data_IF_644394812163
#
_entry.id   IF_644394812163
#
_cell.length_a   1.000
_cell.length_b   1.000
_cell.length_c   1.000
_cell.angle_alpha   90.00
_cell.angle_beta   90.00
_cell.angle_gamma   90.00
#
_symmetry.space_group_name_H-M   'P 1'
#
loop_
_entity.id
_entity.type
_entity.pdbx_description
1 polymer ?
#
# COMPACT_ATOMS: atom_id res chain seq x y z
N UNK A 1 7.50 -41.51 -44.74
CA UNK A 1 8.55 -40.42 -44.12
C UNK A 1 7.90 -39.39 -44.58
N UNK A 2 7.40 -38.58 -43.67
CA UNK A 2 7.09 -37.06 -43.47
C UNK A 2 7.87 -36.37 -42.89
N UNK A 3 8.40 -35.41 -43.71
CA UNK A 3 9.57 -34.65 -43.07
C UNK A 3 8.17 -33.24 -42.18
N UNK A 4 8.92 -33.21 -40.84
CA UNK A 4 8.36 -32.07 -40.41
C UNK A 4 9.12 -30.95 -40.21
N UNK A 5 9.44 -29.72 -40.56
CA UNK A 5 10.27 -28.98 -40.39
C UNK A 5 9.37 -28.27 -38.99
N UNK A 6 11.10 -27.94 -38.05
CA UNK A 6 10.60 -27.25 -37.20
C UNK A 6 11.17 -25.82 -37.06
N UNK A 7 10.64 -24.74 -37.09
CA UNK A 7 10.50 -23.44 -37.58
C UNK A 7 11.49 -22.72 -35.63
N UNK A 8 12.32 -22.96 -35.58
CA UNK A 8 13.01 -22.31 -34.15
C UNK A 8 12.51 -20.63 -34.14
N UNK A 9 11.66 -20.28 -33.68
CA UNK A 9 11.71 -18.28 -33.52
C UNK A 9 12.69 -18.30 -32.33
N UNK A 10 13.51 -17.24 -33.21
CA UNK A 10 14.71 -16.07 -32.76
C UNK A 10 13.92 -15.38 -31.86
N UNK A 11 13.75 -15.47 -30.62
CA UNK A 11 12.59 -14.19 -30.08
C UNK A 11 14.21 -13.06 -29.72
N UNK A 12 14.15 -11.81 -30.48
CA UNK A 12 15.30 -10.88 -30.23
C UNK A 12 15.15 -10.17 -28.91
N UNK A 13 15.60 -10.22 -27.85
CA UNK A 13 15.77 -9.79 -27.01
C UNK A 13 16.05 -7.89 -26.57
N UNK A 14 14.54 -6.83 -26.88
CA UNK A 14 14.74 -5.66 -27.04
C UNK A 14 14.64 -5.03 -25.26
N UNK A 15 16.24 -4.66 -25.34
CA UNK A 15 16.88 -4.28 -23.86
C UNK A 15 15.74 -2.96 -23.73
N UNK A 16 14.86 -3.09 -22.88
CA UNK A 16 14.06 -1.83 -22.33
C UNK A 16 15.46 -1.21 -21.95
N UNK A 17 15.40 -0.14 -22.01
CA UNK A 17 16.43 1.18 -21.22
C UNK A 17 15.26 1.35 -19.84
N UNK A 18 15.84 0.89 -18.20
CA UNK A 18 14.79 1.08 -17.94
C UNK A 18 14.91 3.19 -17.80
N UNK A 19 14.14 3.33 -17.75
CA UNK A 19 13.41 4.90 -17.21
C UNK A 19 13.91 4.84 -15.61
N UNK A 20 14.74 6.01 -15.12
CA UNK A 20 14.57 6.11 -13.78
C UNK A 20 13.25 6.11 -13.41
N UNK A 21 12.89 5.26 -12.37
CA UNK A 21 11.57 5.60 -11.81
C UNK A 21 11.39 6.92 -11.10
N UNK A 22 10.44 7.80 -11.72
CA UNK A 22 10.64 9.10 -10.70
C UNK A 22 9.19 9.29 -10.06
N UNK A 23 9.54 9.47 -8.33
CA UNK A 23 8.63 9.79 -7.28
C UNK A 23 8.70 11.13 -7.00
N UNK A 24 8.58 11.68 -8.36
CA UNK A 24 7.71 12.87 -8.59
C UNK A 24 6.49 12.75 -8.77
N UNK A 25 5.53 13.61 -7.98
CA UNK A 25 4.23 13.69 -7.63
C UNK A 25 4.10 12.37 -7.06
N UNK A 26 4.43 12.06 -6.44
CA UNK A 26 4.17 10.95 -4.78
C UNK A 26 4.20 11.91 -3.51
N UNK A 27 3.10 12.05 -2.67
CA UNK A 27 3.40 11.98 -0.99
C UNK A 27 3.37 10.86 -0.64
N UNK A 28 4.58 10.91 0.70
CA UNK A 28 5.45 9.95 1.73
C UNK A 28 4.89 10.68 3.07
N UNK A 29 4.54 9.18 3.87
CA UNK A 29 4.43 9.61 5.42
C UNK A 29 5.55 8.84 5.87
N UNK A 30 6.78 9.08 6.77
CA UNK A 30 7.26 8.21 7.42
C UNK A 30 6.98 8.20 9.28
N UNK A 31 7.01 7.22 10.18
CA UNK A 31 6.80 6.95 11.55
C UNK A 31 7.79 7.06 11.95
N UNK A 32 8.43 8.19 12.52
CA UNK A 32 9.45 8.27 13.31
C UNK A 32 9.51 8.65 15.18
N UNK A 33 10.60 8.76 15.35
CA UNK A 33 11.39 9.10 17.02
C UNK A 33 10.24 8.26 18.06
N UNK A 34 10.17 6.93 17.71
CA UNK A 34 9.54 5.82 18.28
C UNK A 34 7.70 5.95 18.51
N UNK A 35 7.69 6.47 16.74
CA UNK A 35 6.16 6.25 16.46
C UNK A 35 5.64 8.02 17.55
N UNK A 36 6.29 8.87 17.69
CA UNK A 36 5.81 9.98 18.02
C UNK A 36 5.76 11.49 17.23
N UNK A 37 6.26 10.89 15.86
CA UNK A 37 6.59 11.74 14.83
C UNK A 37 6.11 11.14 13.39
N UNK A 38 5.40 12.00 12.56
CA UNK A 38 5.27 11.85 11.47
C UNK A 38 6.22 12.70 10.82
N UNK A 39 7.30 12.68 9.91
CA UNK A 39 8.04 12.95 8.50
C UNK A 39 6.89 12.84 7.66
N UNK A 40 6.35 13.88 6.84
CA UNK A 40 5.81 14.20 5.62
C UNK A 40 6.67 14.51 4.39
N UNK A 41 6.61 13.51 3.68
CA UNK A 41 6.87 14.07 2.45
C UNK A 41 6.28 14.82 1.06
N UNK A 42 5.73 16.02 0.87
CA UNK A 42 5.21 16.70 -0.20
C UNK A 42 5.35 15.88 -1.43
N UNK A 43 6.79 15.48 -1.69
CA UNK A 43 7.19 15.03 -2.75
C UNK A 43 8.19 13.80 -2.28
N UNK A 44 8.03 12.84 -2.77
CA UNK A 44 9.06 11.50 -2.36
C UNK A 44 9.97 11.78 -3.77
N UNK A 45 9.84 12.41 -4.48
CA UNK A 45 11.13 13.19 -5.60
C UNK A 45 11.90 14.23 -4.60
N UNK A 46 11.91 14.50 -3.54
CA UNK A 46 12.87 15.43 -2.90
C UNK A 46 12.36 14.86 -1.27
N UNK A 47 12.47 13.86 -0.75
CA UNK A 47 12.23 12.99 0.06
C UNK A 47 13.05 13.98 1.43
N UNK A 48 14.43 14.41 1.44
CA UNK A 48 15.19 14.80 1.77
C UNK A 48 14.53 16.20 2.63
N UNK A 49 13.78 16.76 1.95
CA UNK A 49 12.73 18.10 2.33
C UNK A 49 11.82 17.24 3.42
N UNK A 50 11.46 16.82 3.85
CA UNK A 50 10.22 15.97 4.50
C UNK A 50 10.37 16.89 6.02
N UNK A 51 9.06 17.28 6.09
CA UNK A 51 8.92 17.91 7.28
C UNK A 51 8.42 17.34 8.42
N UNK A 52 8.45 17.36 10.06
CA UNK A 52 7.95 17.05 10.39
C UNK A 52 6.71 17.65 11.56
N UNK A 53 5.80 16.80 11.80
CA UNK A 53 4.62 16.82 13.00
C UNK A 53 4.74 15.93 13.78
N UNK A 54 4.49 16.40 15.33
CA UNK A 54 4.30 15.52 16.74
C UNK A 54 3.08 14.86 16.66
N UNK A 55 2.83 13.69 16.98
CA UNK A 55 1.62 12.73 17.28
C UNK A 55 1.28 13.34 18.30
N UNK A 56 -0.31 13.20 18.56
CA UNK A 56 -0.57 13.36 20.23
C UNK A 56 -0.84 12.08 20.69
N UNK A 57 -0.54 10.89 20.38
CA UNK A 57 -0.06 9.68 20.94
C UNK A 57 1.10 8.89 19.98
N UNK A 58 1.55 7.58 20.63
CA UNK A 58 2.53 6.69 19.95
C UNK A 58 2.16 5.84 19.12
N UNK A 59 1.95 5.57 17.56
CA UNK A 59 1.80 4.77 16.89
C UNK A 59 2.79 3.44 16.49
N UNK A 60 2.69 2.21 16.28
CA UNK A 60 3.26 1.32 15.83
C UNK A 60 3.60 1.10 14.43
N UNK A 61 2.74 1.49 13.54
CA UNK A 61 2.80 1.14 12.08
C UNK A 61 1.87 2.32 11.28
N UNK A 62 2.14 3.22 10.00
CA UNK A 62 0.92 3.70 9.57
C UNK A 62 0.61 3.33 8.28
N UNK A 63 -0.31 3.76 7.72
CA UNK A 63 -0.62 2.88 5.97
C UNK A 63 -1.54 3.67 5.91
N UNK A 64 -1.74 4.25 4.01
CA UNK A 64 -2.50 5.05 3.64
C UNK A 64 -3.44 3.86 2.96
N UNK A 65 -4.90 4.69 2.92
CA UNK A 65 -6.27 3.78 2.74
C UNK A 65 -6.70 4.32 0.93
N UNK A 66 -6.53 3.88 -0.05
CA UNK A 66 -6.46 4.39 -1.27
C UNK A 66 -7.73 4.85 -1.40
N UNK A 67 -8.96 4.23 -0.93
CA UNK A 67 -10.38 4.03 -1.13
C UNK A 67 -10.87 5.20 -0.85
N UNK A 68 -10.89 5.74 0.28
CA UNK A 68 -10.94 6.87 1.12
C UNK A 68 -10.37 8.35 0.83
N UNK A 69 -8.64 8.13 0.65
CA UNK A 69 -7.84 8.86 0.99
C UNK A 69 -7.13 9.27 2.30
N UNK A 70 -7.28 8.54 3.77
CA UNK A 70 -7.07 8.54 4.48
C UNK A 70 -6.00 8.18 5.34
N UNK A 71 -5.24 8.68 5.90
CA UNK A 71 -4.03 8.04 6.77
C UNK A 71 -3.95 7.35 7.93
N UNK A 72 -3.84 6.07 7.98
CA UNK A 72 -4.33 5.19 9.59
C UNK A 72 -3.00 5.12 10.28
N UNK A 73 -3.06 4.97 11.15
CA UNK A 73 -2.35 4.82 12.11
C UNK A 73 -2.74 3.28 13.09
N UNK A 74 -1.45 2.66 13.75
CA UNK A 74 -1.89 0.94 14.29
C UNK A 74 -1.16 1.23 15.48
N UNK A 75 -1.54 1.33 16.60
CA UNK A 75 -1.23 1.05 17.74
C UNK A 75 -1.27 -0.10 18.38
N UNK A 76 -0.16 -0.80 19.35
CA UNK A 76 -0.27 -2.63 19.97
C UNK A 76 -0.29 -1.41 20.94
N UNK A 77 -1.50 -2.43 21.76
CA UNK A 77 -2.12 -2.72 23.54
C UNK A 77 -0.90 -3.16 23.92
N UNK A 78 -1.13 -1.72 25.34
CA UNK A 78 0.41 -2.07 26.35
C UNK A 78 -0.70 -1.97 27.80
N UNK A 79 0.29 -3.47 28.72
CA UNK A 79 -0.60 -3.56 29.79
C UNK A 79 -1.71 -4.28 30.02
N UNK A 80 -2.45 -5.10 28.86
CA UNK A 80 -2.78 -6.10 28.28
C UNK A 80 -4.28 -4.86 27.92
N UNK A 81 -4.55 -4.23 27.34
CA UNK A 81 -5.03 -3.54 26.57
C UNK A 81 -5.00 -4.25 25.08
N UNK A 82 -6.06 -3.98 24.17
CA UNK A 82 -6.65 -4.24 22.77
C UNK A 82 -5.67 -3.33 22.16
N UNK A 83 -5.28 -3.68 21.03
CA UNK A 83 -4.87 -3.16 20.14
C UNK A 83 -5.48 -2.22 19.13
N UNK A 84 -5.15 -1.27 18.83
CA UNK A 84 -6.25 0.19 18.36
C UNK A 84 -5.57 0.98 16.89
N UNK A 85 -6.61 0.92 16.35
CA UNK A 85 -6.70 1.73 15.19
C UNK A 85 -7.03 2.80 15.12
N UNK A 86 -6.44 4.06 14.22
CA UNK A 86 -6.71 5.27 14.39
C UNK A 86 -6.49 5.97 12.99
N UNK A 87 -7.18 6.86 13.01
CA UNK A 87 -7.32 8.02 11.67
C UNK A 87 -6.55 9.12 11.92
N UNK A 88 -4.42 9.72 11.09
CA UNK A 88 -4.31 10.54 11.63
C UNK A 88 -4.57 11.95 10.77
N UNK A 89 -4.78 13.09 11.41
CA UNK A 89 -4.59 14.40 10.60
C UNK A 89 -3.07 14.81 10.31
N UNK A 90 -2.87 14.44 9.10
CA UNK A 90 -1.08 14.76 8.67
C UNK A 90 -0.86 15.97 9.20
N UNK A 91 -1.73 16.81 9.24
CA UNK A 91 -1.61 18.73 9.17
C UNK A 91 -1.26 18.99 10.86
N UNK A 92 -1.92 18.58 11.54
CA UNK A 92 -2.01 18.71 13.17
C UNK A 92 -1.38 17.62 13.93
N UNK A 93 -1.14 16.57 13.29
CA UNK A 93 -0.59 15.26 14.29
C UNK A 93 -2.14 14.69 14.98
N UNK A 94 -2.63 14.94 15.04
CA UNK A 94 -3.98 14.37 15.82
C UNK A 94 -4.63 13.25 15.57
N UNK A 95 -4.70 12.79 16.68
CA UNK A 95 -5.14 11.08 16.55
C UNK A 95 -6.84 10.35 16.68
N UNK A 96 -7.76 10.00 15.64
CA UNK A 96 -8.74 9.83 15.85
C UNK A 96 -9.06 8.26 16.07
N UNK A 97 -9.37 7.99 17.12
CA UNK A 97 -9.62 6.49 17.72
C UNK A 97 -11.11 5.96 16.41
N UNK A 98 -10.74 4.99 15.92
CA UNK A 98 -11.81 4.34 15.08
C UNK A 98 -12.53 3.57 15.87
N UNK A 99 -12.55 3.51 17.35
CA UNK A 99 -13.39 2.38 18.26
C UNK A 99 -13.60 1.33 17.70
N UNK A 100 -12.53 0.61 16.94
CA UNK A 100 -12.35 -1.28 16.36
C UNK A 100 -12.43 -1.71 17.58
N UNK A 101 -13.26 -3.09 17.36
CA UNK A 101 -13.13 -3.90 18.44
C UNK A 101 -12.07 -4.70 18.26
N UNK A 102 -11.16 -5.54 19.77
CA UNK A 102 -10.48 -6.35 19.26
C UNK A 102 -10.76 -7.36 19.70
N UNK A 103 -11.38 -8.38 19.70
CA UNK A 103 -11.22 -9.85 20.79
C UNK A 103 -10.28 -10.46 21.44
N UNK A 104 -10.75 -11.31 21.94
CA UNK A 104 -9.60 -11.21 23.17
C UNK A 104 -9.05 -12.54 22.58
N UNK A 105 -7.11 -12.05 22.54
CA UNK A 105 -5.81 -12.97 21.54
C UNK A 105 -5.41 -11.84 20.00
N UNK A 106 -6.74 -10.92 19.55
CA UNK A 106 -6.15 -10.81 18.45
C UNK A 106 -5.49 -9.23 18.84
N UNK A 107 -4.17 -9.01 19.01
CA UNK A 107 -3.10 -8.46 19.08
C UNK A 107 -1.84 -8.99 18.32
N UNK A 108 -1.00 -7.58 18.38
CA UNK A 108 0.47 -7.98 17.94
C UNK A 108 1.15 -7.97 19.43
N UNK A 109 2.54 -8.21 19.39
CA UNK A 109 3.21 -8.61 20.79
C UNK A 109 3.83 -6.88 20.53
N UNK A 110 4.18 -6.72 22.20
CA UNK A 110 4.98 -5.75 22.47
C UNK A 110 6.28 -5.66 22.11
N UNK A 111 6.66 -4.52 21.57
CA UNK A 111 8.19 -4.57 20.95
C UNK A 111 8.48 -4.67 19.63
N UNK A 112 7.25 -5.32 18.79
CA UNK A 112 7.54 -5.90 17.36
C UNK A 112 7.47 -4.75 16.67
N UNK A 113 8.23 -4.87 15.87
CA UNK A 113 7.95 -4.02 14.76
C UNK A 113 6.45 -4.83 13.03
N UNK A 114 6.04 -3.81 13.17
CA UNK A 114 4.56 -4.19 12.87
C UNK A 114 4.82 -3.22 11.02
N UNK A 115 4.11 -4.02 10.46
CA UNK A 115 3.80 -3.67 8.67
C UNK A 115 2.29 -3.54 9.00
N UNK A 116 1.57 -2.30 8.51
CA UNK A 116 0.65 -1.89 8.21
C UNK A 116 -0.08 -1.90 6.90
N UNK A 117 -1.06 -2.23 6.08
CA UNK A 117 -1.27 -1.81 4.99
C UNK A 117 -2.57 -2.33 4.41
N UNK A 118 -3.27 -1.47 3.40
CA UNK A 118 -4.54 -1.68 2.91
C UNK A 118 -4.64 -2.66 2.12
N UNK A 119 -5.51 -3.94 1.81
CA UNK A 119 -6.22 -4.54 0.67
C UNK A 119 -6.61 -3.88 -0.28
N UNK A 120 -6.43 -3.08 -1.43
CA UNK A 120 -7.40 -2.38 -2.14
C UNK A 120 -8.30 -3.07 -2.55
N UNK A 121 -8.01 -4.13 -2.80
CA UNK A 121 -9.57 -4.67 -3.77
C UNK A 121 -10.91 -5.32 -2.25
N UNK A 122 -10.38 -5.57 -0.95
CA UNK A 122 -11.23 -6.03 -0.12
C UNK A 122 -11.84 -4.46 0.44
N UNK A 123 -10.74 -3.43 0.93
CA UNK A 123 -10.62 -2.62 1.81
C UNK A 123 -10.73 -3.05 3.27
N UNK A 124 -9.74 -3.56 3.25
CA UNK A 124 -9.09 -3.73 4.62
C UNK A 124 -7.75 -4.07 5.11
N UNK A 125 -7.23 -3.68 5.92
CA UNK A 125 -5.70 -3.40 6.37
C UNK A 125 -5.31 -4.97 7.00
N UNK A 126 -4.23 -5.19 6.78
CA UNK A 126 -3.18 -5.98 7.57
C UNK A 126 -2.09 -5.53 7.95
N UNK A 127 -2.30 -6.33 8.98
CA UNK A 127 -1.19 -5.53 10.25
C UNK A 127 -0.50 -7.17 10.08
N UNK A 128 1.49 -6.80 10.10
CA UNK A 128 1.69 -7.91 10.56
C UNK A 128 3.07 -7.57 10.93
N UNK A 129 3.95 -8.49 12.08
CA UNK A 129 4.93 -8.62 13.25
C UNK A 129 6.16 -8.94 13.00
N UNK A 130 7.29 -9.08 13.78
CA UNK A 130 8.62 -9.51 13.80
C UNK A 130 8.54 -10.01 14.41
N UNK A 131 7.16 -10.64 15.19
CA UNK A 131 6.70 -12.01 15.85
C UNK A 131 5.96 -12.92 15.80
N UNK A 132 5.44 -12.87 13.86
CA UNK A 132 4.75 -13.97 12.79
C UNK A 132 3.27 -13.52 13.17
N UNK A 133 2.81 -12.59 13.85
CA UNK A 133 1.29 -12.20 14.41
C UNK A 133 0.74 -11.38 12.84
N UNK A 134 -0.31 -11.98 12.21
CA UNK A 134 -0.76 -11.41 10.86
C UNK A 134 -2.71 -11.02 11.62
N UNK A 135 -2.66 -9.85 11.58
CA UNK A 135 -4.31 -9.36 11.99
C UNK A 135 -4.87 -8.75 11.05
N UNK A 136 -6.16 -8.37 10.77
CA UNK A 136 -6.68 -7.69 9.97
C UNK A 136 -7.73 -6.79 10.70
N UNK A 137 -7.51 -5.36 10.44
CA UNK A 137 -8.64 -4.05 10.77
C UNK A 137 -9.58 -3.90 9.59
N UNK A 138 -10.86 -4.35 9.67
CA UNK A 138 -11.76 -4.42 9.09
C UNK A 138 -12.19 -3.47 9.10
N UNK A 139 -12.44 -1.83 8.42
CA UNK A 139 -12.85 -0.62 8.72
C UNK A 139 -14.50 -0.27 9.27
N UNK A 140 -15.11 0.68 9.82
CA UNK A 140 -16.64 0.93 10.11
C UNK A 140 -17.51 0.20 8.53
N UNK A 141 -16.73 0.94 7.35
CA UNK A 141 -17.49 1.00 6.01
C UNK A 141 -17.78 -0.64 5.58
N UNK A 142 -17.21 -1.46 6.43
CA UNK A 142 -17.00 -2.91 5.49
C UNK A 142 -18.55 -4.11 5.69
N UNK A 143 -18.51 -4.41 4.67
CA UNK A 143 -19.78 -4.82 4.45
C UNK A 143 -20.81 -5.85 5.04
N UNK A 144 -19.64 -6.38 5.98
CA UNK A 144 -20.09 -7.48 6.93
C UNK A 144 -20.36 -7.25 8.47
N UNK A 145 -20.57 -8.30 9.32
CA UNK A 145 -20.12 -8.21 10.39
C UNK A 145 -19.04 -8.30 11.22
N UNK A 146 -17.37 -8.18 10.69
CA UNK A 146 -16.86 -7.97 11.13
C UNK A 146 -16.28 -6.16 10.57
N UNK A 147 -16.95 -5.50 10.37
CA UNK A 147 -17.17 -4.15 10.22
C UNK A 147 -16.66 -3.21 11.76
N UNK A 148 -15.60 -2.76 11.84
CA UNK A 148 -15.22 -1.93 12.60
C UNK A 148 -14.49 -3.16 14.10
N UNK A 149 -13.28 -4.05 13.44
CA UNK A 149 -12.81 -4.98 14.13
C UNK A 149 -11.51 -5.13 13.79
N UNK A 150 -10.33 -5.25 14.26
CA UNK A 150 -9.24 -6.30 14.42
C UNK A 150 -9.54 -7.48 14.64
N UNK A 151 -9.25 -8.68 13.97
CA UNK A 151 -8.80 -10.35 13.87
C UNK A 151 -7.78 -10.45 13.73
N UNK A 152 -7.70 -12.00 14.24
CA UNK A 152 -6.41 -12.89 13.97
C UNK A 152 -6.78 -13.67 13.26
N UNK A 153 -5.52 -14.02 12.19
CA UNK A 153 -5.36 -15.04 11.71
C UNK A 153 -3.99 -15.93 11.77
N UNK A 154 -4.01 -17.40 10.84
CA UNK A 154 -2.99 -18.08 10.43
C UNK A 154 -1.90 -16.65 10.95
N UNK A 155 -0.56 -17.37 11.88
CA UNK A 155 0.27 -17.07 12.05
C UNK A 155 1.78 -16.82 10.60
N UNK A 156 2.16 -16.20 10.67
CA UNK A 156 3.67 -16.29 9.76
C UNK A 156 4.42 -17.36 9.46
N UNK A 157 4.58 -18.21 8.65
CA UNK A 157 5.50 -18.82 8.39
C UNK A 157 5.59 -19.06 7.23
N UNK A 158 7.20 -19.95 6.75
CA UNK A 158 7.32 -20.44 5.64
C UNK A 158 6.59 -21.46 4.79
N UNK A 159 6.42 -21.83 3.57
CA UNK A 159 5.98 -22.65 2.89
C UNK A 159 6.77 -24.05 2.95
N UNK A 160 5.75 -25.13 2.81
CA UNK A 160 6.87 -26.01 2.60
C UNK A 160 7.41 -26.23 0.96
N UNK A 161 8.52 -26.20 1.41
CA UNK A 161 9.70 -26.32 -0.08
C UNK A 161 9.88 -24.91 -0.32
N UNK A 162 9.10 -24.13 0.41
CA UNK A 162 10.61 -22.80 0.17
C UNK A 162 11.63 -23.15 0.81
N UNK A 163 12.75 -22.15 0.23
CA UNK A 163 14.04 -21.96 0.56
C UNK A 163 14.58 -21.65 2.14
N UNK A 164 13.67 -21.15 2.81
CA UNK A 164 13.53 -20.53 3.82
C UNK A 164 12.35 -21.41 4.82
N UNK A 165 11.84 -22.41 4.68
CA UNK A 165 11.37 -23.36 5.20
C UNK A 165 12.13 -23.82 6.62
N UNK A 166 11.28 -23.53 7.59
CA UNK A 166 11.89 -24.02 9.34
C UNK A 166 12.48 -22.91 9.41
N UNK A 167 12.79 -21.85 9.27
CA UNK A 167 13.15 -20.55 9.70
C UNK A 167 12.07 -19.55 10.64
N UNK A 168 12.25 -18.83 11.52
CA UNK A 168 11.52 -17.75 12.13
C UNK A 168 11.32 -16.75 11.19
N UNK A 169 10.34 -15.96 10.66
CA UNK A 169 10.52 -14.75 9.42
C UNK A 169 10.45 -13.73 10.78
N UNK A 170 11.12 -13.01 9.93
CA UNK A 170 10.93 -11.26 10.56
C UNK A 170 10.33 -10.40 9.63
N UNK A 171 8.98 -10.35 9.28
CA UNK A 171 8.23 -9.34 8.76
C UNK A 171 7.85 -8.50 9.23
N UNK A 172 8.52 -6.86 8.86
CA UNK A 172 8.39 -5.91 8.88
C UNK A 172 7.71 -4.83 8.50
N UNK A 173 7.45 -5.23 7.32
CA UNK A 173 6.58 -4.48 6.21
C UNK A 173 5.73 -5.13 5.30
N UNK A 174 4.73 -4.79 4.66
CA UNK A 174 4.04 -5.33 3.67
C UNK A 174 3.27 -3.85 3.00
N UNK A 175 3.01 -4.13 1.35
CA UNK A 175 2.26 -3.98 0.76
C UNK A 175 1.24 -4.76 -0.21
N UNK A 176 0.44 -3.76 -0.96
CA UNK A 176 -0.48 -4.27 -1.88
C UNK A 176 -0.48 -4.15 -3.12
N UNK A 177 -0.27 -4.73 -4.08
CA UNK A 177 -0.54 -4.29 -5.57
C UNK A 177 -1.71 -3.30 -5.97
N UNK A 178 -1.83 -2.56 -6.89
CA UNK A 178 -3.23 -2.21 -6.99
C UNK A 178 -4.02 -1.30 -6.39
N UNK A 179 -3.12 -0.29 -5.37
CA UNK A 179 -3.21 0.42 -4.56
C UNK A 179 -3.75 1.80 -5.35
N UNK A 180 -5.04 1.51 -5.53
CA UNK A 180 -5.78 2.57 -6.73
C UNK A 180 -6.23 3.61 -5.96
N UNK A 181 -6.24 5.25 -6.06
CA UNK A 181 -6.72 6.38 -5.59
C UNK A 181 -8.10 6.46 -5.64
N UNK A 182 -9.27 6.39 -4.96
CA UNK A 182 -10.77 6.71 -4.87
C UNK A 182 -11.38 5.16 -5.19
N UNK A 183 -11.13 4.38 -5.41
CA UNK A 183 -11.36 3.18 -6.09
C UNK A 183 -10.98 1.86 -5.14
N UNK A 184 -12.07 0.22 -5.05
CA UNK A 184 -11.28 -1.24 -5.08
C UNK A 184 -10.65 -1.19 -6.37
N UNK A 185 -9.40 -2.23 -6.00
CA UNK A 185 -9.06 -2.90 -7.07
C UNK A 185 -9.74 -4.20 -7.52
N UNK A 186 -9.87 -4.84 -8.88
CA UNK A 186 -10.54 -6.12 -9.11
C UNK A 186 -9.53 -7.02 -8.46
N UNK A 187 -8.26 -7.02 -8.38
CA UNK A 187 -7.73 -7.74 -7.43
C UNK A 187 -6.22 -7.30 -7.03
N UNK A 188 -5.95 -8.24 -6.04
CA UNK A 188 -4.37 -7.44 -5.15
C UNK A 188 -3.21 -8.88 -5.05
N UNK A 189 -2.06 -8.29 -5.30
CA UNK A 189 -1.33 -9.46 -4.59
C UNK A 189 -0.71 -8.61 -3.51
N UNK A 190 -0.14 -9.00 -2.08
CA UNK A 190 0.66 -9.25 -0.98
C UNK A 190 2.08 -9.43 -1.03
N UNK A 191 2.83 -8.38 -1.06
CA UNK A 191 4.25 -8.58 -0.69
C UNK A 191 4.93 -8.35 0.40
N UNK A 192 5.68 -8.56 1.30
CA UNK A 192 6.73 -8.57 2.37
C UNK A 192 7.77 -8.21 2.33
N UNK A 193 8.42 -7.65 3.35
CA UNK A 193 10.19 -7.81 3.31
C UNK A 193 10.40 -8.76 5.14
N UNK A 194 11.32 -9.31 4.83
CA UNK A 194 11.84 -10.38 6.03
C UNK A 194 13.14 -9.46 6.09
N UNK A 195 13.32 -9.07 7.42
CA UNK A 195 14.58 -8.81 7.96
C UNK A 195 15.62 -9.87 8.83
N UNK A 196 15.02 -11.29 8.44
CA UNK A 196 16.32 -11.85 8.95
C UNK A 196 16.57 -12.79 7.83
N UNK A 197 15.90 -13.03 6.79
CA UNK A 197 16.33 -13.83 5.39
C UNK A 197 16.83 -12.09 4.39
N UNK A 198 16.61 -10.98 4.61
CA UNK A 198 16.66 -10.19 3.87
C UNK A 198 16.23 -10.40 2.27
N UNK A 199 15.04 -10.54 2.06
CA UNK A 199 14.35 -11.02 1.16
C UNK A 199 13.23 -10.47 0.80
N UNK A 200 12.39 -10.52 -0.01
CA UNK A 200 11.29 -9.91 -0.96
C UNK A 200 10.41 -11.28 -0.72
N UNK A 201 8.97 -11.05 -0.40
CA UNK A 201 8.46 -12.78 0.22
C UNK A 201 6.27 -12.37 -0.60
N UNK A 202 5.92 -13.43 -1.10
CA UNK A 202 4.79 -12.74 -1.14
C UNK A 202 3.79 -13.40 0.25
N UNK A 203 3.35 -12.61 0.72
CA UNK A 203 2.35 -13.02 1.94
C UNK A 203 0.96 -13.94 1.73
N UNK A 204 0.69 -15.16 1.41
CA UNK A 204 -0.60 -15.51 1.23
C UNK A 204 -1.92 -14.60 2.62
N UNK A 205 -2.21 -14.01 2.60
CA UNK A 205 -3.05 -12.83 3.26
C UNK A 205 -3.55 -13.67 4.32
N UNK A 206 -4.89 -13.96 4.72
CA UNK A 206 -5.13 -14.82 6.07
C UNK A 206 -4.55 -16.44 6.77
N UNK A 207 -3.84 -17.01 5.21
CA UNK A 207 -3.23 -18.00 5.60
C UNK A 207 -1.64 -18.01 5.91
N UNK A 208 -1.30 -16.80 5.85
CA UNK A 208 0.03 -16.39 7.11
C UNK A 208 1.31 -17.16 6.30
N UNK A 209 1.17 -17.89 4.71
CA UNK A 209 2.24 -18.49 4.36
C UNK A 209 2.84 -17.44 3.56
N UNK A 210 3.84 -17.65 3.84
CA UNK A 210 5.22 -17.00 3.64
C UNK A 210 6.09 -17.74 2.31
N UNK A 211 5.91 -17.53 0.87
CA UNK A 211 6.90 -17.63 0.05
C UNK A 211 8.06 -16.59 -0.53
N UNK A 212 9.10 -17.04 -0.71
CA UNK A 212 10.59 -16.29 -0.81
C UNK A 212 10.50 -16.06 -2.39
N UNK A 213 10.41 -14.65 -2.97
CA UNK A 213 11.08 -14.43 -4.17
C UNK A 213 12.19 -14.48 -4.56
N UNK A 214 12.88 -13.32 -3.75
CA UNK A 214 14.54 -13.43 -4.32
C UNK A 214 14.82 -12.62 -2.83
N UNK A 215 16.19 -12.39 -2.91
CA UNK A 215 16.90 -11.42 -1.69
C UNK A 215 16.75 -10.55 -2.18
N UNK A 216 16.51 -9.33 -1.34
CA UNK A 216 17.02 -7.73 -2.02
C UNK A 216 18.49 -7.67 -2.08
N UNK A 217 18.75 -7.12 -3.89
CA UNK A 217 19.83 -6.63 -4.02
C UNK A 217 19.92 -5.68 -4.23
N UNK A 218 21.23 -4.14 -3.82
CA UNK A 218 21.71 -3.24 -4.34
C UNK A 218 22.98 -3.59 -5.19
N UNK A 219 22.77 -3.24 -6.31
CA UNK A 219 24.25 -3.32 -7.29
C UNK A 219 24.56 -4.67 -7.09
N UNK A 220 23.57 -5.39 -7.19
CA UNK A 220 23.64 -7.11 -7.58
C UNK A 220 24.14 -7.88 -5.88
N UNK A 221 24.73 -7.32 -5.47
CA UNK A 221 24.81 -7.47 -3.77
C UNK A 221 23.56 -7.89 -2.89
N UNK A 222 23.69 -8.58 -1.78
CA UNK A 222 22.47 -8.77 -0.96
C UNK A 222 22.56 -7.23 -0.44
N UNK A 223 21.38 -6.69 -0.02
CA UNK A 223 21.50 -5.73 0.69
C UNK A 223 20.95 -5.79 2.30
N UNK A 224 21.77 -5.62 3.14
CA UNK A 224 21.58 -6.33 4.66
C UNK A 224 21.01 -5.16 5.50
N UNK A 225 19.76 -5.63 5.53
CA UNK A 225 19.38 -4.35 5.90
C UNK A 225 18.30 -4.74 7.48
N UNK A 226 18.06 -4.15 8.48
CA UNK A 226 17.43 -4.26 9.48
C UNK A 226 15.69 -3.54 9.36
N UNK A 227 15.06 -4.63 10.57
CA UNK A 227 13.05 -4.14 10.98
C UNK A 227 13.11 -2.22 10.95
N UNK A 228 13.82 -1.60 10.55
CA UNK A 228 13.57 -0.07 10.80
C UNK A 228 13.28 0.36 9.07
N UNK A 229 12.47 0.80 8.95
CA UNK A 229 12.03 1.33 7.61
C UNK A 229 10.22 1.39 7.12
N UNK A 230 10.23 0.73 6.05
CA UNK A 230 8.45 0.40 5.36
C UNK A 230 8.71 0.19 4.45
N UNK A 231 7.59 -0.43 4.02
CA UNK A 231 7.03 -0.88 2.21
C UNK A 231 6.01 -0.33 1.75
N UNK A 232 5.85 -0.35 0.37
CA UNK A 232 4.48 0.53 -0.20
C UNK A 232 4.57 0.24 -1.67
N UNK A 233 3.53 -0.14 -2.48
CA UNK A 233 3.65 -0.52 -3.73
C UNK A 233 2.57 0.58 -3.97
N UNK A 234 3.15 1.53 -4.62
CA UNK A 234 2.04 2.52 -5.43
C UNK A 234 1.74 2.24 -7.14
N UNK A 235 0.29 2.86 -6.94
CA UNK A 235 -0.55 2.38 -8.61
C UNK A 235 -0.89 3.25 -8.76
N UNK A 236 -1.07 3.94 -10.09
CA UNK A 236 -2.07 5.23 -10.73
C UNK A 236 -2.74 3.94 -11.94
N UNK A 237 -3.05 2.45 -11.87
CA UNK A 237 -3.88 2.07 -12.75
C UNK A 237 -3.43 0.49 -12.52
N UNK A 238 -4.52 -0.31 -12.60
CA UNK A 238 -4.74 -1.77 -12.31
C UNK A 238 -3.31 -2.32 -13.30
N UNK A 239 -2.52 -2.99 -12.59
CA UNK A 239 -1.44 -3.51 -13.18
C UNK A 239 0.17 -2.74 -13.46
N UNK A 240 -0.09 -1.76 -13.08
CA UNK A 240 0.61 -0.33 -13.18
C UNK A 240 1.22 -0.13 -11.52
N UNK A 241 2.16 -1.09 -10.65
CA UNK A 241 3.27 -0.87 -10.06
C UNK A 241 4.44 -0.85 -9.48
N UNK A 242 4.38 0.34 -8.98
CA UNK A 242 5.95 0.33 -8.33
C UNK A 242 6.57 0.63 -7.33
N UNK A 243 6.76 -0.34 -6.46
CA UNK A 243 7.61 -1.00 -5.16
C UNK A 243 8.32 0.19 -4.40
N UNK A 244 8.39 0.91 -3.32
CA UNK A 244 9.30 1.76 -2.72
C UNK A 244 9.39 0.86 -1.47
N UNK A 245 10.54 1.07 -0.81
CA UNK A 245 10.35 0.72 0.75
C UNK A 245 11.71 1.95 1.16
N UNK A 246 11.67 2.13 2.27
CA UNK A 246 12.77 2.84 3.31
C UNK A 246 13.13 1.76 3.65
N UNK A 247 14.86 1.56 3.89
CA UNK A 247 15.48 0.79 4.33
C UNK A 247 16.14 1.45 4.97
N UNK A 248 16.80 0.68 6.02
CA UNK A 248 18.10 1.09 6.86
C UNK A 248 18.80 -0.07 7.15
N UNK A 249 20.17 0.46 6.57
CA UNK A 249 21.41 -0.83 6.28
C UNK A 249 21.61 -1.29 7.75
N UNK A 250 21.97 -2.39 8.22
CA UNK A 250 21.89 -2.73 9.27
C UNK A 250 23.67 -2.43 10.34
N UNK A 251 24.40 -2.31 9.03
CA UNK A 251 26.46 -1.86 10.05
C UNK A 251 25.87 -0.60 9.79
N UNK A 252 25.40 0.12 9.24
CA UNK A 252 26.01 1.79 9.61
C UNK A 252 24.08 2.89 10.10
N UNK A 253 23.09 1.97 9.98
CA UNK A 253 21.95 2.67 10.35
C UNK A 253 21.82 3.80 9.54
N UNK A 254 22.08 3.58 8.32
CA UNK A 254 21.65 4.81 7.14
C UNK A 254 20.24 4.76 6.72
N UNK A 255 19.72 5.21 6.46
CA UNK A 255 17.81 4.86 5.84
C UNK A 255 18.20 5.59 4.51
N UNK A 256 17.57 4.76 3.19
CA UNK A 256 17.51 4.85 2.15
C UNK A 256 15.83 5.23 2.00
N UNK A 257 15.68 5.90 0.67
CA UNK A 257 14.46 5.14 0.03
C UNK A 257 15.11 4.48 -1.37
N UNK A 258 14.32 3.47 -1.60
CA UNK A 258 14.39 2.52 -2.97
C UNK A 258 13.26 2.24 -3.65
N UNK A 259 13.66 1.63 -4.40
CA UNK A 259 12.56 1.05 -5.64
C UNK A 259 12.88 -0.47 -5.46
N UNK A 260 11.94 -1.13 -5.70
CA UNK A 260 11.64 -2.71 -5.40
C UNK A 260 11.90 -2.85 -6.95
N UNK A 261 12.63 -4.04 -7.50
CA UNK A 261 11.88 -4.68 -8.30
C UNK A 261 11.33 -6.20 -7.75
N UNK A 262 9.37 -5.93 -8.62
CA UNK A 262 8.95 -7.16 -7.04
C UNK A 262 9.15 -8.18 -7.71
N UNK A 263 9.72 -8.95 -9.19
CA UNK A 263 10.15 -10.09 -9.42
C UNK A 263 11.38 -10.44 -9.61
N UNK A 264 12.44 -9.95 -9.09
CA UNK A 264 14.05 -9.56 -9.10
C UNK A 264 14.48 -9.54 -7.16
N UNK A 265 13.51 -8.88 -6.83
CA UNK A 265 14.68 -8.29 -5.26
C UNK A 265 15.47 -7.11 -5.71
N UNK A 266 15.84 -6.75 -6.82
CA UNK A 266 16.63 -5.81 -7.37
C UNK A 266 16.47 -4.16 -6.76
N UNK A 267 16.88 -3.83 -5.52
CA UNK A 267 17.10 -2.61 -5.07
C UNK A 267 17.33 -1.54 -5.84
N UNK A 268 16.91 -0.17 -6.49
CA UNK A 268 17.89 0.90 -6.95
C UNK A 268 17.75 2.31 -5.99
N UNK A 269 18.81 2.39 -5.28
CA UNK A 269 19.10 3.99 -4.11
C UNK A 269 18.73 5.39 -4.83
N UNK A 270 17.32 5.51 -4.43
CA UNK A 270 16.47 6.54 -5.17
C UNK A 270 16.77 8.40 -4.66
N UNK A 271 18.46 7.82 -4.38
CA UNK A 271 19.31 9.36 -4.19
C UNK A 271 19.20 10.15 -2.53
N UNK A 272 18.86 9.77 -1.79
CA UNK A 272 18.30 10.33 -0.67
C UNK A 272 18.65 9.80 0.69
N UNK A 273 19.99 9.94 1.44
CA UNK A 273 19.63 9.30 3.18
C UNK A 273 18.90 10.34 3.74
N UNK A 274 17.65 9.84 4.16
CA UNK A 274 16.80 10.43 5.32
C UNK A 274 17.50 10.65 6.51
N UNK A 275 18.20 10.15 6.48
CA UNK A 275 18.90 10.07 8.22
C UNK A 275 18.02 10.11 9.34
N UNK A 276 18.56 9.02 10.31
CA UNK A 276 17.41 8.46 11.91
C UNK A 276 16.43 7.08 11.17
N UNK A 277 15.83 6.77 12.55
CA UNK A 277 15.28 5.53 12.29
C UNK A 277 13.61 5.84 12.32
N UNK A 278 13.31 5.03 11.15
CA UNK A 278 11.60 5.21 10.61
C UNK A 278 11.28 3.41 11.45
N UNK A 279 10.16 3.55 11.67
CA UNK A 279 9.21 2.01 12.06
C UNK A 279 7.94 2.07 11.65
N UNK A 280 7.18 3.10 10.76
CA UNK A 280 6.44 2.69 9.07
C UNK A 280 6.95 3.42 8.53
N UNK A 281 6.10 3.25 6.84
CA UNK A 281 5.91 4.28 5.90
C UNK A 281 4.71 3.84 4.92
N UNK A 282 4.24 5.02 4.53
CA UNK A 282 2.81 4.94 4.04
C UNK A 282 3.18 5.93 2.97
N UNK A 283 2.85 5.66 1.71
CA UNK A 283 3.06 6.47 0.55
C UNK A 283 1.77 6.45 -0.54
N UNK A 284 1.50 7.33 -1.43
CA UNK A 284 0.23 7.67 -2.25
C UNK A 284 0.66 8.39 -3.68
N UNK A 285 0.27 8.22 -5.00
CA UNK A 285 0.45 8.86 -5.51
C UNK A 285 -0.22 10.14 -5.60
N UNK A 286 0.04 11.15 -5.95
CA UNK A 286 -0.74 12.92 -6.45
C UNK A 286 -1.31 12.53 -7.28
N UNK A 287 -2.30 11.90 -7.63
CA UNK A 287 -3.02 11.07 -8.85
C UNK A 287 -3.77 12.66 -9.28
N UNK A 288 -3.34 13.53 -9.89
CA UNK A 288 -3.89 14.82 -10.55
C UNK A 288 -4.65 13.87 -11.57
N UNK A 289 -6.20 13.70 -10.99
CA UNK A 289 -7.49 13.28 -11.99
C UNK A 289 -7.01 14.99 -12.49
N UNK A 290 -7.24 15.18 -13.58
CA UNK A 290 -7.41 16.06 -14.40
C UNK A 290 -8.85 16.14 -14.80
N UNK A 291 -9.48 16.90 -13.93
CA UNK A 291 -11.09 17.20 -13.55
C UNK A 291 -10.93 17.02 -15.80
N UNK A 292 -11.60 15.73 -16.20
CA UNK A 292 -11.88 16.09 -17.68
C UNK A 292 -13.23 17.40 -18.08
N UNK A 293 -12.84 18.21 -18.70
CA UNK A 293 -13.50 19.43 -19.40
C UNK A 293 -14.35 18.89 -19.71
N UNK A 294 -15.63 18.97 -18.92
CA UNK A 294 -16.98 18.66 -19.92
C UNK A 294 -16.77 19.67 -21.20
N UNK A 295 -16.80 18.51 -22.53
CA UNK A 295 -16.76 19.10 -23.83
C UNK A 295 -17.72 20.23 -23.66
N UNK A 296 -17.13 21.50 -24.03
CA UNK A 296 -18.04 22.55 -24.00
C UNK A 296 -19.13 22.87 -25.27
N UNK A 297 -20.10 21.67 -25.72
CA UNK A 297 -20.95 21.10 -25.95
C UNK A 297 -21.96 20.09 -25.52
N UNK A 298 -22.77 19.75 -25.22
CA UNK A 298 -23.46 19.48 -25.72
C UNK A 298 -25.08 20.13 -24.80
N UNK A 299 -25.77 21.04 -25.01
CA UNK A 299 -26.85 21.37 -24.16
C UNK A 299 -27.70 20.65 -25.38
N UNK A 300 -28.68 19.75 -25.84
CA UNK A 300 -29.88 19.21 -26.16
C UNK A 300 -29.76 18.10 -25.43
N UNK A 301 -31.06 17.64 -25.11
CA UNK A 301 -32.23 17.75 -25.81
C UNK A 301 -33.46 17.74 -24.79
N UNK A 302 -34.46 18.81 -24.12
CA UNK A 302 -35.30 18.58 -23.61
C UNK A 302 -36.24 19.69 -23.83
N UNK A 303 -36.87 20.04 -25.24
CA UNK A 303 -37.79 20.56 -25.62
C UNK A 303 -38.76 19.54 -26.81
N UNK A 304 -39.23 18.87 -26.23
CA UNK A 304 -39.76 18.01 -27.70
C UNK A 304 -41.24 17.33 -27.04
N UNK A 305 -41.75 17.89 -25.88
CA UNK A 305 -43.28 17.79 -26.34
C UNK A 305 -44.21 19.37 -25.81
N UNK A 306 -44.20 19.37 -26.82
CA UNK A 306 -44.94 20.71 -26.59
C UNK A 306 -46.31 21.50 -27.83
N UNK A 307 -45.65 20.86 -29.00
CA UNK A 307 -46.24 21.64 -30.70
C UNK A 307 -47.12 20.37 -31.67
N UNK A 308 -47.63 19.71 -30.73
CA UNK A 308 -49.00 18.43 -31.66
C UNK A 308 -50.73 19.04 -30.94
N UNK A 309 -50.61 20.33 -30.14
CA UNK A 309 -52.14 20.23 -29.47
C UNK A 309 -52.62 21.86 -30.39
N UNK A 310 -52.35 22.22 -31.03
CA UNK A 310 -52.94 23.20 -32.03
C UNK A 310 -53.55 23.12 -33.40
N UNK A 311 -53.40 22.29 -34.07
CA UNK A 311 -54.28 23.04 -35.42
C UNK A 311 -55.31 21.46 -35.62
N UNK A 312 -56.17 22.10 -34.59
CA UNK A 312 -57.71 21.91 -34.77
C UNK A 312 -59.02 22.57 -34.07
N UNK A 313 -58.86 23.73 -34.03
CA UNK A 313 -59.97 24.77 -33.33
C UNK A 313 -60.09 25.95 -34.15
N UNK A 314 -60.29 25.83 -35.77
CA UNK A 314 -60.76 26.69 -36.85
C UNK A 314 -61.36 26.19 -37.80
N UNK A 315 -62.55 25.32 -37.47
CA UNK A 315 -63.29 24.71 -38.68
C UNK A 315 -64.88 24.75 -37.79
N UNK A 316 -65.48 25.41 -37.18
CA UNK A 316 -66.83 25.49 -36.76
C UNK A 316 -67.53 26.43 -36.30
N UNK A 317 -68.39 27.32 -37.07
CA UNK A 317 -68.66 28.41 -36.61
C UNK A 317 -68.73 29.58 -37.33
N UNK A 318 -70.39 29.76 -38.74
CA UNK A 318 -71.95 29.31 -38.67
C UNK A 318 -71.76 29.43 -40.28
N UNK A 319 -73.07 28.88 -40.57
CA UNK A 319 -73.74 29.09 -42.11
C UNK A 319 -72.93 28.46 -42.99
#
# INVERSE_FOLDING_TARGET
MRLTLITTAILGATTLTATAATLSGSTGYGLRNNGMELTIFEDLGMASQGTNVTLSDRLNAIAYRPVTRELYGYQVGTGGAADQVFIIDPMTGMLTNTGATSPEGAKLSQGSRVGFDFNNAIDAARAVSTSDENVVFFPSSFGDDRANSILQFTDLAYAEGDENFGSNPRIFANAYTNAIDGTTASETLQFALDANSNSLVTLANNAGTLNTIAPITLSGQMFDFNQNGGFEILSDSEGDNLAIALLTERDTDNTGLYTIDLATGAASFFGEDLRGQYRGFAAMTNSTVAAVPLPAGIPLILTGLGAFGAIRAARRKKA
#
